data_IF_821556031096
#
_entry.id   IF_821556031096
#
_cell.length_a   1.000
_cell.length_b   1.000
_cell.length_c   1.000
_cell.angle_alpha   90.00
_cell.angle_beta   90.00
_cell.angle_gamma   90.00
#
_symmetry.space_group_name_H-M   'P 1'
#
loop_
_entity.id
_entity.type
_entity.pdbx_description
1 polymer ?
#
# COMPACT_ATOMS: atom_id res chain seq x y z
N UNK A 1 -10.23 4.53 2.73
CA UNK A 1 -10.11 5.65 3.57
C UNK A 1 -11.81 5.13 4.71
N UNK A 2 -11.33 4.82 5.56
CA UNK A 2 -12.85 4.39 6.03
C UNK A 2 -13.99 5.73 6.66
N UNK A 3 -14.89 5.48 6.36
CA UNK A 3 -15.75 6.84 6.67
C UNK A 3 -16.10 7.13 8.05
N UNK A 4 -16.68 8.06 8.44
CA UNK A 4 -17.24 8.89 9.96
C UNK A 4 -17.56 7.46 10.44
N UNK A 5 -16.89 7.17 11.78
CA UNK A 5 -17.35 5.89 12.45
C UNK A 5 -16.23 5.30 12.05
N UNK A 6 -14.91 5.27 11.86
CA UNK A 6 -13.92 4.27 11.54
C UNK A 6 -13.27 3.86 12.86
N UNK A 7 -13.84 4.94 13.95
CA UNK A 7 -13.32 4.30 15.54
C UNK A 7 -13.90 3.45 16.47
N UNK A 8 -15.87 3.36 15.52
CA UNK A 8 -16.65 2.27 16.18
C UNK A 8 -16.14 1.20 15.76
N UNK A 9 -15.87 0.94 14.31
CA UNK A 9 -16.02 -0.03 13.35
C UNK A 9 -14.15 -0.91 14.34
N UNK A 10 -13.31 0.05 14.58
CA UNK A 10 -12.16 -0.70 14.51
C UNK A 10 -12.40 -0.92 16.32
N UNK A 11 -12.93 -0.58 16.96
CA UNK A 11 -13.03 -1.14 18.64
C UNK A 11 -14.02 -1.92 18.58
N UNK A 12 -14.97 -1.86 17.82
CA UNK A 12 -16.07 -3.31 18.13
C UNK A 12 -15.15 -4.31 16.81
N UNK A 13 -14.63 -4.35 16.16
CA UNK A 13 -13.98 -5.34 15.55
C UNK A 13 -13.19 -6.17 16.56
N UNK A 14 -12.27 -5.51 17.23
CA UNK A 14 -11.63 -5.79 18.18
C UNK A 14 -12.34 -7.04 18.95
N UNK A 15 -13.80 -6.54 19.58
CA UNK A 15 -14.57 -7.04 20.68
C UNK A 15 -15.35 -8.44 20.21
N UNK A 16 -15.47 -8.18 18.96
CA UNK A 16 -16.37 -9.13 18.18
C UNK A 16 -15.09 -10.17 17.81
N UNK A 17 -13.71 -10.11 17.59
CA UNK A 17 -12.81 -10.66 17.36
C UNK A 17 -12.57 -11.73 18.76
N UNK A 18 -13.34 -11.57 19.94
CA UNK A 18 -12.83 -11.83 21.08
C UNK A 18 -12.14 -11.15 22.22
N UNK A 19 -11.32 -10.25 21.73
CA UNK A 19 -10.48 -9.66 22.41
C UNK A 19 -11.13 -8.73 23.73
N UNK A 20 -10.25 -8.97 25.09
CA UNK A 20 -10.52 -8.32 26.52
C UNK A 20 -10.83 -7.26 26.28
N UNK A 21 -12.24 -6.82 27.18
CA UNK A 21 -12.68 -5.68 26.85
C UNK A 21 -11.27 -4.74 27.96
N UNK A 22 -10.81 -4.57 28.24
CA UNK A 22 -9.27 -3.94 27.98
C UNK A 22 -8.46 -3.58 27.03
N UNK A 23 -8.54 -4.46 25.78
CA UNK A 23 -7.80 -3.86 24.77
C UNK A 23 -8.46 -3.04 24.39
N UNK A 24 -7.57 -1.43 24.17
CA UNK A 24 -7.84 -0.66 23.28
C UNK A 24 -7.52 -0.29 21.96
N UNK A 25 -8.08 0.33 20.87
CA UNK A 25 -8.21 0.66 20.29
C UNK A 25 -8.41 1.73 19.45
N UNK A 26 -7.45 2.06 18.45
CA UNK A 26 -7.48 3.71 17.51
C UNK A 26 -7.47 3.39 16.13
N UNK A 27 -7.44 4.66 15.79
CA UNK A 27 -7.11 4.81 14.15
C UNK A 27 -6.50 5.61 13.72
N UNK A 28 -5.85 5.67 12.62
CA UNK A 28 -4.90 6.67 12.00
C UNK A 28 -5.46 6.70 10.50
N UNK A 29 -4.86 7.63 9.83
CA UNK A 29 -5.18 8.37 8.25
C UNK A 29 -3.94 8.50 7.73
N UNK A 30 -3.71 8.23 7.21
CA UNK A 30 -2.36 8.95 5.87
C UNK A 30 -2.42 8.15 4.77
N UNK A 31 -3.76 8.09 4.63
CA UNK A 31 -4.38 7.30 3.11
C UNK A 31 -3.47 5.85 2.65
N UNK A 32 -2.47 5.97 1.81
CA UNK A 32 -2.26 4.61 1.79
C UNK A 32 -0.54 4.31 2.57
N UNK A 33 -0.14 5.04 3.08
CA UNK A 33 0.76 4.87 4.24
C UNK A 33 0.36 4.67 6.02
N UNK A 34 -1.52 3.96 6.32
CA UNK A 34 -1.74 4.21 6.89
C UNK A 34 -1.41 2.86 7.85
N UNK A 35 -0.92 2.06 6.96
CA UNK A 35 -0.11 0.83 7.69
C UNK A 35 1.14 0.74 8.26
N UNK A 36 1.89 1.58 7.84
CA UNK A 36 3.15 2.10 8.15
C UNK A 36 2.92 2.84 9.36
N UNK A 37 1.61 3.84 9.15
CA UNK A 37 1.88 4.65 10.36
C UNK A 37 1.09 3.64 11.43
N UNK A 38 0.57 2.34 11.31
CA UNK A 38 -0.22 2.18 12.51
C UNK A 38 1.25 1.29 13.16
N UNK A 39 2.37 0.59 12.39
CA UNK A 39 3.40 0.47 13.09
C UNK A 39 3.81 1.37 13.17
N UNK A 40 4.27 1.80 13.24
CA UNK A 40 4.74 3.65 13.69
C UNK A 40 4.01 3.75 14.99
N UNK A 41 3.21 3.99 15.27
CA UNK A 41 2.56 4.31 16.41
C UNK A 41 2.29 3.37 17.30
N UNK A 42 2.30 1.70 16.95
CA UNK A 42 2.44 0.71 18.35
C UNK A 42 3.60 0.52 18.67
N UNK A 43 4.71 0.72 17.86
CA UNK A 43 6.40 0.33 17.79
C UNK A 43 6.89 1.89 18.99
N UNK A 44 6.15 3.10 18.78
CA UNK A 44 6.60 4.06 19.26
C UNK A 44 6.06 3.61 20.92
N UNK A 45 4.57 3.39 20.84
CA UNK A 45 4.10 2.94 22.17
C UNK A 45 4.72 1.80 23.06
N UNK A 46 5.23 0.90 22.34
CA UNK A 46 6.04 -0.25 22.94
C UNK A 46 7.76 0.43 23.53
N UNK A 47 7.68 1.28 22.76
CA UNK A 47 9.25 2.04 23.03
C UNK A 47 9.40 2.87 24.14
N UNK A 48 8.43 3.75 24.45
CA UNK A 48 7.68 4.09 24.94
C UNK A 48 7.56 3.57 26.56
N UNK A 49 6.98 2.14 26.86
CA UNK A 49 6.89 1.60 27.65
C UNK A 49 4.96 1.46 28.33
N UNK A 50 4.31 2.30 27.31
CA UNK A 50 3.08 2.73 27.48
C UNK A 50 2.14 1.13 27.00
N UNK A 51 2.43 -0.25 26.32
CA UNK A 51 2.19 -0.95 26.23
C UNK A 51 3.59 -2.32 25.32
N UNK A 52 2.84 -3.23 26.11
CA UNK A 52 4.01 -4.64 26.08
C UNK A 52 3.73 -5.47 24.53
N UNK A 53 2.41 -5.05 24.42
CA UNK A 53 2.12 -6.19 22.79
C UNK A 53 0.99 -4.90 22.08
N UNK A 54 1.19 -4.60 20.82
CA UNK A 54 -0.15 -4.19 19.80
C UNK A 54 0.11 -5.02 18.76
N UNK A 55 -1.15 -4.95 17.99
CA UNK A 55 -1.49 -5.17 16.82
C UNK A 55 -1.24 -3.96 15.86
N UNK A 56 -0.80 -3.50 14.74
CA UNK A 56 -1.01 -2.73 13.72
C UNK A 56 -1.64 -3.52 12.90
N UNK A 57 -2.86 -2.59 12.23
CA UNK A 57 -3.32 -3.31 11.34
C UNK A 57 -3.68 -2.45 10.12
N UNK A 58 -3.72 -2.66 8.75
CA UNK A 58 -4.36 -2.02 7.49
C UNK A 58 -5.15 -2.77 7.11
N UNK A 59 -6.15 -2.13 6.84
CA UNK A 59 -8.06 -2.30 5.88
C UNK A 59 -8.24 -1.58 5.31
N UNK A 60 -8.99 -1.88 4.37
CA UNK A 60 -9.61 -1.10 3.33
C UNK A 60 -10.75 -2.33 2.57
N UNK A 61 -11.56 -1.65 2.05
CA UNK A 61 -13.00 -2.06 1.88
C UNK A 61 -12.98 -1.24 0.38
N UNK A 62 -12.49 -1.13 -0.66
CA UNK A 62 -13.11 -0.03 -1.75
C UNK A 62 -14.57 -0.79 -2.74
N UNK A 63 -14.44 -2.11 -2.66
CA UNK A 63 -16.16 -2.24 -2.72
C UNK A 63 -17.64 -1.83 -2.41
N UNK A 64 -17.17 -1.22 -0.77
CA UNK A 64 -18.21 -0.56 -0.11
C UNK A 64 -18.05 0.72 0.27
N UNK A 65 -16.73 0.99 0.48
CA UNK A 65 -16.11 2.38 0.14
C UNK A 65 -15.22 2.90 -0.92
N UNK A 66 -15.95 3.06 -1.63
CA UNK A 66 -14.74 3.31 -3.57
C UNK A 66 -14.70 5.13 -3.10
N UNK A 67 -13.40 5.12 -3.55
CA UNK A 67 -12.75 6.50 -3.38
C UNK A 67 -13.76 7.44 -4.37
N UNK A 68 -14.34 8.27 -3.52
CA UNK A 68 -14.90 9.30 -4.12
C UNK A 68 -14.23 11.01 -4.52
N UNK A 69 -12.84 10.94 -4.34
CA UNK A 69 -12.08 11.87 -4.29
C UNK A 69 -12.11 12.43 -2.79
N UNK A 70 -11.72 14.05 -3.05
CA UNK A 70 -12.14 14.85 -2.07
C UNK A 70 -12.93 14.75 -1.67
N UNK A 71 -13.46 15.45 -0.04
CA UNK A 71 -14.47 15.64 0.62
C UNK A 71 -15.27 16.70 0.20
N UNK A 72 -16.78 16.88 -0.19
CA UNK A 72 -17.56 18.25 -0.57
C UNK A 72 -17.36 19.04 0.62
N UNK A 73 -17.42 20.37 0.62
CA UNK A 73 -17.54 20.87 1.18
C UNK A 73 -16.38 21.69 2.03
N UNK A 74 -15.58 21.65 1.30
CA UNK A 74 -13.88 22.19 1.32
C UNK A 74 -14.01 23.53 1.58
N UNK A 75 -14.03 24.60 2.13
CA UNK A 75 -13.67 26.04 2.20
C UNK A 75 -13.06 26.17 0.64
N UNK A 76 -13.38 27.46 0.08
CA UNK A 76 -12.40 27.59 -0.75
C UNK A 76 -11.01 28.51 -0.51
N UNK A 77 -10.73 28.70 0.71
CA UNK A 77 -9.45 28.88 1.04
C UNK A 77 -8.86 27.94 1.06
N UNK A 78 -8.81 27.11 1.07
CA UNK A 78 -8.11 25.55 0.64
C UNK A 78 -7.98 25.17 -0.75
N UNK A 79 -9.29 25.20 -1.20
CA UNK A 79 -9.11 24.59 -3.05
C UNK A 79 -8.65 25.65 -3.54
N UNK A 80 -9.01 26.57 -3.76
CA UNK A 80 -8.39 27.89 -4.46
C UNK A 80 -6.84 27.89 -4.17
N UNK A 81 -6.76 27.38 -3.13
CA UNK A 81 -4.79 28.03 -2.39
C UNK A 81 -4.10 27.14 -3.46
N UNK A 82 -3.01 27.53 -4.08
CA UNK A 82 -2.32 27.11 -4.95
C UNK A 82 -1.50 25.64 -4.32
N UNK A 83 -1.04 25.26 -3.68
CA UNK A 83 -0.76 24.33 -2.89
C UNK A 83 -1.45 23.07 -2.46
N UNK A 84 -2.35 23.58 -1.39
CA UNK A 84 -3.41 23.05 -0.81
C UNK A 84 -4.68 22.49 -1.86
N UNK A 85 -4.90 23.48 -3.02
CA UNK A 85 -5.65 22.56 -3.95
C UNK A 85 -5.31 21.99 -4.40
N UNK A 86 -3.82 21.45 -4.32
CA UNK A 86 -3.12 20.10 -4.96
C UNK A 86 -3.90 19.11 -4.63
N UNK A 87 -4.14 18.98 -3.30
CA UNK A 87 -4.99 18.19 -2.93
C UNK A 87 -6.26 17.37 -2.84
N UNK A 88 -6.76 17.73 -3.95
CA UNK A 88 -8.18 17.74 -4.73
C UNK A 88 -7.98 16.88 -6.02
N UNK A 89 -6.56 16.81 -6.32
CA UNK A 89 -6.45 16.03 -7.88
C UNK A 89 -6.34 14.57 -7.70
N UNK A 90 -7.15 13.87 -7.92
CA UNK A 90 -6.93 12.47 -8.38
C UNK A 90 -6.16 11.85 -8.46
N UNK A 91 -5.69 10.54 -8.17
CA UNK A 91 -4.76 9.43 -8.28
C UNK A 91 -4.04 9.59 -9.44
N UNK A 92 -5.05 9.02 -10.62
CA UNK A 92 -4.63 9.19 -11.65
C UNK A 92 -3.86 10.70 -12.48
N UNK A 93 -4.29 11.42 -12.09
CA UNK A 93 -3.60 13.07 -12.32
C UNK A 93 -2.40 13.26 -11.93
N UNK A 94 -2.33 12.79 -10.62
CA UNK A 94 -0.87 12.78 -9.50
C UNK A 94 0.00 11.73 -10.80
N UNK A 95 -0.16 10.48 -10.99
CA UNK A 95 0.79 9.35 -11.71
C UNK A 95 0.84 10.21 -13.04
N UNK A 96 0.13 10.88 -13.81
CA UNK A 96 0.32 11.53 -14.97
C UNK A 96 1.21 12.97 -14.79
N UNK A 97 0.90 13.58 -13.89
CA UNK A 97 2.22 14.57 -13.40
C UNK A 97 3.00 13.83 -13.27
N UNK A 98 3.67 13.13 -12.61
CA UNK A 98 4.93 12.56 -12.73
C UNK A 98 5.74 11.81 -13.74
N UNK A 99 4.59 11.03 -14.43
CA UNK A 99 5.09 10.81 -15.53
C UNK A 99 5.38 11.90 -16.63
N UNK A 100 5.05 13.11 -16.69
CA UNK A 100 4.95 14.35 -17.46
C UNK A 100 6.00 14.97 -16.98
N UNK A 101 6.64 15.06 -15.44
CA UNK A 101 7.40 16.10 -15.42
C UNK A 101 9.01 15.52 -15.20
N UNK A 102 9.04 13.94 -15.07
CA UNK A 102 10.24 12.92 -15.29
C UNK A 102 9.94 12.48 -16.36
N UNK A 103 9.41 12.44 -17.51
CA UNK A 103 9.34 11.99 -18.93
C UNK A 103 9.91 10.42 -18.84
N UNK A 104 8.71 10.30 -17.60
CA UNK A 104 8.51 8.41 -17.44
C UNK A 104 7.58 7.79 -19.37
N UNK A 105 8.04 7.15 -19.83
CA UNK A 105 7.38 6.39 -20.64
C UNK A 105 6.24 5.48 -20.90
N UNK A 106 5.23 5.39 -21.11
CA UNK A 106 4.82 4.52 -21.70
C UNK A 106 5.12 2.94 -21.45
N UNK A 107 6.29 2.27 -21.94
CA UNK A 107 6.88 1.23 -22.19
C UNK A 107 7.79 1.22 -20.83
N UNK A 108 8.40 2.06 -20.36
CA UNK A 108 9.21 2.16 -18.75
C UNK A 108 7.87 1.18 -17.96
N UNK A 109 6.76 1.83 -17.90
CA UNK A 109 6.03 1.80 -17.21
C UNK A 109 5.24 0.44 -17.19
N UNK A 110 5.03 0.09 -18.77
CA UNK A 110 4.43 -1.13 -18.56
C UNK A 110 5.60 -2.55 -18.75
N UNK A 111 6.77 -2.20 -18.49
CA UNK A 111 7.86 -2.85 -18.69
C UNK A 111 8.28 -3.46 -16.56
N UNK A 112 7.88 -2.35 -15.94
CA UNK A 112 8.01 -2.20 -14.59
C UNK A 112 6.50 -3.07 -14.02
N UNK A 113 5.13 -3.12 -14.73
CA UNK A 113 3.84 -3.61 -14.35
C UNK A 113 4.21 -5.20 -14.76
N UNK A 114 4.95 -5.61 -15.42
CA UNK A 114 4.55 -6.84 -16.14
C UNK A 114 5.91 -7.54 -15.37
N UNK A 115 6.48 -6.83 -15.04
CA UNK A 115 7.92 -7.79 -13.81
C UNK A 115 7.31 -7.80 -12.46
N UNK A 116 6.68 -6.95 -11.98
CA UNK A 116 5.68 -7.16 -10.74
C UNK A 116 4.47 -8.18 -11.05
N UNK A 117 4.11 -8.39 -12.12
CA UNK A 117 2.82 -9.38 -12.57
C UNK A 117 3.53 -10.72 -11.95
N UNK A 118 4.66 -10.84 -12.79
CA UNK A 118 5.38 -12.21 -13.51
C UNK A 118 6.03 -12.67 -12.05
N UNK A 119 6.77 -11.44 -11.22
CA UNK A 119 6.68 -12.08 -9.66
C UNK A 119 5.81 -12.02 -9.04
N UNK A 120 4.99 -11.83 -8.71
CA UNK A 120 3.39 -12.01 -8.03
C UNK A 120 2.87 -13.38 -8.57
N UNK A 121 3.39 -13.60 -9.63
CA UNK A 121 2.80 -15.18 -10.16
C UNK A 121 3.62 -15.83 -9.93
N UNK A 122 4.80 -15.73 -9.66
CA UNK A 122 6.36 -17.06 -9.38
C UNK A 122 6.24 -17.09 -8.14
N UNK A 123 5.02 -15.29 -7.15
CA UNK A 123 5.12 -15.87 -5.92
C UNK A 123 4.19 -16.87 -4.94
N UNK A 124 2.85 -16.71 -5.89
CA UNK A 124 1.84 -17.27 -5.88
C UNK A 124 1.81 -18.78 -6.24
N UNK A 125 2.50 -19.58 -7.37
CA UNK A 125 2.80 -20.48 -7.85
C UNK A 125 3.71 -21.59 -6.72
N UNK A 126 4.96 -20.56 -6.72
CA UNK A 126 5.89 -21.48 -5.62
C UNK A 126 5.47 -21.40 -3.90
N UNK A 127 4.48 -20.87 -3.73
CA UNK A 127 3.75 -20.92 -2.35
C UNK A 127 4.45 -19.87 -1.37
N UNK A 128 5.47 -18.65 -1.82
CA UNK A 128 6.39 -18.08 -0.78
C UNK A 128 5.77 -17.37 0.15
N UNK A 129 4.23 -17.03 -0.35
CA UNK A 129 3.01 -16.24 -0.03
C UNK A 129 2.15 -17.22 1.12
N UNK A 130 2.02 -18.53 1.00
CA UNK A 130 0.75 -19.29 1.65
C UNK A 130 0.88 -18.92 2.83
N UNK A 131 2.32 -18.82 3.58
CA UNK A 131 2.10 -18.64 5.37
C UNK A 131 2.00 -16.67 5.59
N UNK A 132 1.26 -16.31 5.15
CA UNK A 132 0.95 -14.55 4.73
C UNK A 132 0.04 -14.94 4.90
N UNK A 133 -1.09 -15.94 4.21
CA UNK A 133 -2.79 -15.46 3.48
C UNK A 133 -3.40 -16.08 4.68
N UNK A 134 -4.38 -15.28 5.32
CA UNK A 134 -5.49 -15.79 6.37
C UNK A 134 -6.95 -16.58 4.99
N UNK A 135 -6.87 -17.81 5.38
CA UNK A 135 -8.37 -17.93 4.44
C UNK A 135 -9.46 -17.57 4.76
N UNK A 136 -10.46 -16.71 3.99
CA UNK A 136 -11.55 -16.40 4.20
C UNK A 136 -12.91 -17.25 3.92
N UNK A 137 -13.67 -17.41 4.65
CA UNK A 137 -14.86 -17.74 3.65
C UNK A 137 -15.90 -16.44 3.65
N UNK A 138 -16.51 -16.06 2.02
CA UNK A 138 -16.92 -14.82 2.08
C UNK A 138 -18.32 -15.08 1.19
N UNK A 139 -19.17 -14.20 1.45
CA UNK A 139 -20.28 -14.19 0.37
C UNK A 139 -19.69 -13.72 -0.84
N UNK A 140 -20.51 -14.65 -2.18
CA UNK A 140 -20.06 -14.05 -3.29
C UNK A 140 -21.24 -14.09 -4.37
N UNK A 141 -21.49 -12.94 -4.32
CA UNK A 141 -22.69 -12.71 -5.78
C UNK A 141 -22.25 -12.84 -7.02
N UNK A 142 -22.90 -13.62 -8.10
CA UNK A 142 -22.57 -14.22 -9.31
C UNK A 142 -23.36 -12.65 -10.02
N UNK A 143 -21.96 -12.44 -10.84
CA UNK A 143 -22.53 -10.94 -11.28
C UNK A 143 -23.19 -11.13 -12.58
N UNK A 144 -23.61 -12.32 -13.42
CA UNK A 144 -24.20 -13.03 -14.07
C UNK A 144 -25.87 -12.75 -13.95
N UNK A 145 -25.78 -14.12 -12.84
CA UNK A 145 -27.34 -14.38 -11.77
C UNK A 145 -27.69 -13.85 -10.98
N UNK A 146 -27.06 -12.78 -10.33
CA UNK A 146 -27.46 -12.25 -8.90
C UNK A 146 -27.03 -13.15 -7.66
N UNK A 147 -27.33 -15.15 -8.24
CA UNK A 147 -26.94 -15.57 -6.69
C UNK A 147 -26.02 -15.39 -5.83
N UNK A 148 -26.59 -15.49 -4.77
CA UNK A 148 -25.75 -15.49 -3.45
C UNK A 148 -24.83 -17.03 -3.23
N UNK A 149 -23.61 -17.22 -3.28
CA UNK A 149 -23.01 -18.39 -2.50
C UNK A 149 -22.03 -18.30 -2.05
N UNK A 150 -21.22 -18.99 -1.33
CA UNK A 150 -20.19 -19.13 -0.64
C UNK A 150 -18.87 -19.36 -0.94
N UNK A 151 -18.01 -18.66 -1.50
CA UNK A 151 -16.60 -19.15 -1.33
C UNK A 151 -15.47 -18.54 -0.56
N UNK A 152 -14.55 -19.66 -0.35
CA UNK A 152 -13.32 -19.86 0.78
C UNK A 152 -12.44 -19.33 -0.35
N UNK A 153 -11.77 -18.58 -0.36
CA UNK A 153 -10.63 -17.24 -0.38
C UNK A 153 -9.04 -17.82 0.38
N UNK A 154 -8.33 -18.53 -0.69
CA UNK A 154 -7.26 -19.28 -0.10
C UNK A 154 -6.34 -18.55 -0.51
N UNK A 155 -6.45 -17.21 -1.63
CA UNK A 155 -4.90 -16.81 -1.88
C UNK A 155 -5.53 -15.26 -2.43
N UNK A 156 -4.67 -14.66 -2.63
CA UNK A 156 -4.92 -12.94 -3.44
C UNK A 156 -5.60 -13.52 -4.93
N UNK A 157 -6.18 -12.40 -5.54
CA UNK A 157 -7.04 -12.88 -7.19
C UNK A 157 -6.70 -11.74 -7.56
N UNK A 158 -5.53 -10.81 -7.52
CA UNK A 158 -5.10 -9.48 -7.62
C UNK A 158 -4.04 -10.29 -9.47
N UNK A 159 -2.85 -11.07 -9.24
CA UNK A 159 -2.02 -11.19 -10.37
C UNK A 159 -2.43 -11.90 -11.60
N UNK A 160 -2.52 -11.09 -12.67
CA UNK A 160 -2.66 -11.26 -13.65
C UNK A 160 -2.06 -12.39 -14.47
N UNK A 161 -1.80 -13.19 -14.18
CA UNK A 161 -0.31 -15.05 -15.41
C UNK A 161 -0.65 -14.53 -16.47
N UNK A 162 0.52 -14.74 -16.69
CA UNK A 162 1.40 -14.43 -18.12
C UNK A 162 1.18 -12.96 -18.96
N UNK A 163 1.07 -11.99 -17.53
CA UNK A 163 1.17 -10.52 -18.67
C UNK A 163 2.89 -10.48 -18.85
N UNK A 164 2.61 -9.69 -20.11
CA UNK A 164 3.94 -9.14 -20.29
C UNK A 164 3.61 -7.60 -21.10
N UNK A 165 4.94 -7.26 -21.00
CA UNK A 165 4.70 -5.36 -21.59
C UNK A 165 4.61 -5.39 -22.59
N UNK A 166 3.86 -6.66 -23.83
CA UNK A 166 3.30 -6.14 -25.01
C UNK A 166 1.96 -6.39 -24.86
N UNK A 167 1.52 -7.21 -24.02
CA UNK A 167 0.44 -7.46 -23.58
C UNK A 167 -0.84 -5.89 -23.27
N UNK A 168 0.39 -5.39 -22.40
CA UNK A 168 -0.24 -4.18 -21.25
C UNK A 168 0.22 -2.92 -21.91
N UNK A 169 1.17 -2.68 -23.08
CA UNK A 169 0.90 -2.01 -24.59
C UNK A 169 0.10 -1.57 -25.21
N UNK A 170 -1.31 -3.16 -25.02
CA UNK A 170 -2.59 -2.44 -25.81
C UNK A 170 -3.25 -1.72 -24.77
N UNK A 171 -2.94 -1.98 -23.81
CA UNK A 171 -4.50 -1.37 -22.69
C UNK A 171 -4.51 0.24 -23.07
N UNK A 172 -5.67 0.45 -23.21
CA UNK A 172 -5.88 1.87 -23.66
C UNK A 172 -5.69 2.69 -22.26
N UNK A 173 -5.10 3.88 -22.44
CA UNK A 173 -4.88 5.40 -21.33
C UNK A 173 -6.36 5.33 -20.39
N UNK A 174 -5.81 5.37 -19.41
CA UNK A 174 -7.04 5.24 -18.09
C UNK A 174 -7.33 6.53 -18.31
N UNK A 175 -6.73 7.68 -18.35
CA UNK A 175 -6.95 9.22 -18.30
C UNK A 175 -6.71 9.81 -19.43
N UNK A 176 -6.94 10.47 -20.69
CA UNK A 176 -6.86 10.78 -21.67
C UNK A 176 -7.07 12.24 -21.58
N UNK A 177 -7.60 12.54 -20.68
CA UNK A 177 -7.80 14.15 -20.36
C UNK A 177 -6.71 14.78 -19.49
N UNK A 178 -6.09 13.70 -18.72
CA UNK A 178 -4.72 14.38 -18.01
C UNK A 178 -3.14 13.94 -19.06
N UNK A 179 -2.62 15.10 -19.92
CA UNK A 179 -1.14 14.41 -20.24
C UNK A 179 -0.08 14.07 -19.45
N UNK A 180 0.63 13.56 -19.65
CA UNK A 180 1.04 12.72 -21.04
C UNK A 180 0.08 11.51 -21.61
N UNK A 181 -1.22 10.90 -20.59
CA UNK A 181 -1.83 9.81 -20.53
C UNK A 181 -1.19 8.65 -20.86
N UNK A 182 -0.03 8.30 -19.80
CA UNK A 182 0.23 7.28 -20.20
C UNK A 182 0.17 5.61 -18.82
N UNK A 183 -0.79 6.30 -18.26
CA UNK A 183 -1.10 5.65 -17.05
C UNK A 183 -2.43 4.51 -17.95
N UNK A 184 -2.61 3.30 -17.00
CA UNK A 184 -3.26 2.62 -17.80
C UNK A 184 -4.02 1.61 -16.81
N UNK A 185 -5.35 0.66 -16.58
CA UNK A 185 -5.38 -0.32 -15.51
C UNK A 185 -4.40 -1.16 -15.76
N UNK A 186 -3.47 -1.32 -16.24
CA UNK A 186 -2.46 -2.75 -15.91
C UNK A 186 -1.37 -2.20 -15.82
N UNK A 187 -1.10 -0.72 -15.82
CA UNK A 187 0.01 -0.29 -15.42
C UNK A 187 -0.10 0.52 -13.72
N UNK A 188 -1.19 0.12 -13.33
CA UNK A 188 -1.71 0.84 -11.75
C UNK A 188 -2.39 0.14 -10.98
N UNK A 189 -2.44 -0.13 -9.72
CA UNK A 189 -2.47 -0.68 -8.68
C UNK A 189 -4.07 -1.05 -8.60
N UNK A 190 -4.28 -1.82 -8.65
CA UNK A 190 -5.80 -1.99 -8.51
C UNK A 190 -6.75 -1.64 -7.50
N UNK A 191 -8.30 -1.83 -7.57
CA UNK A 191 -8.79 -1.11 -6.67
C UNK A 191 -9.39 -2.72 -5.83
N UNK A 192 -9.03 -2.68 -4.44
CA UNK A 192 -9.10 -4.16 -3.80
C UNK A 192 -9.67 -4.22 -2.35
N UNK A 193 -10.68 -4.84 -2.02
CA UNK A 193 -10.74 -4.87 -0.56
C UNK A 193 -9.54 -6.23 -0.04
N UNK A 194 -8.79 -5.59 0.86
CA UNK A 194 -7.85 -6.49 2.08
C UNK A 194 -7.52 -6.00 3.35
N UNK A 195 -7.33 -6.73 4.15
CA UNK A 195 -6.59 -6.58 5.38
C UNK A 195 -4.70 -6.90 5.40
N UNK A 196 -4.45 -6.06 6.42
CA UNK A 196 -3.06 -6.79 6.99
C UNK A 196 -2.84 -6.40 8.09
N UNK A 197 -2.32 -7.41 9.01
CA UNK A 197 -2.52 -7.48 10.34
C UNK A 197 -0.37 -8.09 10.91
N UNK A 198 0.35 -7.11 11.53
CA UNK A 198 1.56 -6.73 12.18
C UNK A 198 1.23 -7.16 13.73
N UNK A 199 1.69 -8.43 14.39
CA UNK A 199 2.37 -8.32 15.63
C UNK A 199 3.29 -7.84 16.03
N UNK A 200 3.49 -6.65 17.32
CA UNK A 200 4.23 -5.90 17.74
C UNK A 200 4.24 -6.66 19.12
N UNK A 201 5.74 -6.75 19.70
CA UNK A 201 6.02 -6.77 21.03
C UNK A 201 7.41 -6.84 21.21
N UNK A 202 7.50 -6.20 23.00
CA UNK A 202 8.85 -6.22 23.57
C UNK A 202 9.75 -7.45 23.14
N UNK A 203 10.80 -7.60 22.59
CA UNK A 203 11.52 -8.93 22.59
C UNK A 203 11.46 -9.86 23.96
N UNK A 204 11.68 -9.00 25.12
CA UNK A 204 11.62 -9.75 26.35
C UNK A 204 10.11 -10.96 26.41
N UNK A 205 9.17 -10.14 26.20
CA UNK A 205 8.01 -10.89 25.62
C UNK A 205 7.41 -11.68 25.44
N UNK A 206 8.52 -11.75 23.48
CA UNK A 206 7.99 -12.79 22.79
C UNK A 206 8.65 -13.87 23.20
N UNK A 207 9.89 -13.71 23.97
CA UNK A 207 10.64 -14.80 24.91
C UNK A 207 9.95 -15.32 25.54
N UNK A 208 9.56 -15.09 26.73
CA UNK A 208 8.38 -15.68 27.60
C UNK A 208 7.37 -15.99 27.09
N UNK A 209 6.61 -15.56 26.18
CA UNK A 209 5.27 -15.72 25.60
C UNK A 209 5.96 -17.66 24.52
N UNK A 210 6.98 -17.64 24.32
CA UNK A 210 7.62 -18.37 23.40
C UNK A 210 7.35 -18.29 21.62
N UNK A 211 7.00 -16.98 21.67
CA UNK A 211 6.98 -15.94 20.26
C UNK A 211 8.13 -16.64 19.64
N UNK A 212 7.73 -17.32 18.23
CA UNK A 212 8.82 -17.22 16.76
C UNK A 212 8.92 -15.19 16.83
N UNK A 213 10.59 -14.83 16.79
CA UNK A 213 10.64 -13.64 16.32
C UNK A 213 11.07 -13.47 14.68
N UNK A 214 10.19 -12.81 14.11
CA UNK A 214 10.61 -12.69 12.67
C UNK A 214 11.30 -11.65 12.37
N UNK A 215 11.16 -10.34 13.07
CA UNK A 215 12.07 -9.07 12.39
C UNK A 215 12.25 -8.04 13.44
N UNK A 216 13.31 -7.61 13.73
CA UNK A 216 13.36 -6.35 14.58
C UNK A 216 12.39 -5.01 13.66
N UNK A 217 11.80 -3.76 14.11
CA UNK A 217 11.39 -2.39 14.24
C UNK A 217 12.84 -2.06 14.52
N UNK A 218 13.71 -1.53 13.28
CA UNK A 218 14.46 -0.56 13.23
C UNK A 218 14.15 0.73 13.28
N UNK A 219 13.00 1.14 13.18
CA UNK A 219 12.79 2.57 13.06
C UNK A 219 11.63 2.77 11.66
N UNK A 220 11.20 4.17 11.71
CA UNK A 220 10.21 5.07 10.79
C UNK A 220 10.72 6.11 10.61
N UNK A 221 10.36 7.03 9.11
CA UNK A 221 10.38 8.48 8.57
C UNK A 221 8.89 8.90 8.15
N UNK A 222 8.84 10.12 7.86
CA UNK A 222 8.13 10.23 7.12
C UNK A 222 8.70 11.78 6.31
N UNK A 223 8.08 12.04 5.16
CA UNK A 223 8.39 13.41 4.51
C UNK A 223 7.26 13.77 4.00
N UNK A 224 7.39 14.93 3.82
CA UNK A 224 5.63 15.91 3.32
C UNK A 224 6.70 16.17 1.75
N UNK A 225 5.59 16.49 0.53
CA UNK A 225 6.77 17.12 -0.45
C UNK A 225 4.98 17.42 -1.06
N UNK A 226 5.26 18.12 -2.47
CA UNK A 226 3.90 19.08 -3.16
C UNK A 226 2.63 17.72 -3.46
N UNK A 227 1.72 17.47 -3.38
CA UNK A 227 0.90 16.95 -3.06
C UNK A 227 0.41 16.41 -4.66
N UNK A 228 0.69 17.63 -5.71
CA UNK A 228 0.79 17.07 -7.52
C UNK A 228 1.22 15.82 -7.38
N UNK A 229 2.55 15.36 -6.69
CA UNK A 229 3.59 14.83 -7.29
C UNK A 229 3.95 13.64 -5.66
N UNK A 230 3.00 13.36 -5.23
CA UNK A 230 3.14 12.83 -3.54
C UNK A 230 3.54 11.31 -3.96
N UNK A 231 3.36 10.43 -5.27
CA UNK A 231 3.80 9.29 -5.41
C UNK A 231 5.55 9.32 -5.67
N UNK A 232 5.90 10.27 -5.20
CA UNK A 232 7.52 10.07 -5.72
C UNK A 232 8.13 10.31 -3.93
N UNK A 233 7.29 10.37 -2.93
CA UNK A 233 7.54 10.25 -1.57
C UNK A 233 8.79 9.17 -1.16
N UNK A 234 8.49 7.46 -1.92
CA UNK A 234 9.42 6.92 -1.52
C UNK A 234 11.17 7.46 -1.74
N UNK A 235 11.50 8.55 -2.84
CA UNK A 235 12.58 8.63 -3.44
C UNK A 235 13.26 9.74 -2.34
N UNK A 236 12.23 10.36 -1.10
CA UNK A 236 12.75 11.40 -0.51
C UNK A 236 12.47 10.76 1.39
N UNK A 237 11.76 9.49 1.18
CA UNK A 237 11.55 9.05 2.76
C UNK A 237 13.06 7.92 2.65
N UNK A 238 13.38 6.95 2.01
CA UNK A 238 14.69 6.08 2.09
C UNK A 238 15.68 7.01 2.43
N UNK A 239 16.66 7.91 1.47
CA UNK A 239 17.33 8.65 1.95
C UNK A 239 17.58 9.08 3.21
N UNK A 240 16.47 9.81 3.59
CA UNK A 240 16.23 10.13 5.06
C UNK A 240 16.45 9.16 6.24
N UNK A 241 15.56 7.58 6.36
CA UNK A 241 15.68 6.78 7.32
C UNK A 241 16.96 6.16 6.61
N UNK A 242 17.72 5.70 5.78
CA UNK A 242 18.59 5.53 5.88
C UNK A 242 19.78 6.00 6.34
N UNK A 243 19.83 7.74 5.62
CA UNK A 243 21.08 8.73 6.83
C UNK A 243 20.59 8.40 8.18
N UNK A 244 19.46 8.44 8.77
CA UNK A 244 19.27 8.44 10.46
C UNK A 244 19.33 7.39 11.10
N UNK A 245 19.32 6.15 10.19
CA UNK A 245 20.23 5.09 10.99
C UNK A 245 21.62 4.42 10.80
N UNK A 246 22.36 5.11 10.07
CA UNK A 246 23.76 5.21 9.37
C UNK A 246 24.25 3.93 8.36
N UNK A 247 22.91 3.91 7.24
CA UNK A 247 23.31 2.82 6.05
C UNK A 247 22.91 3.47 5.03
N UNK A 248 23.58 2.77 4.22
CA UNK A 248 23.69 2.96 2.86
C UNK A 248 22.32 2.56 2.18
N UNK A 249 22.44 2.53 0.60
CA UNK A 249 21.31 1.86 -0.17
C UNK A 249 21.94 0.44 -0.42
N UNK A 250 23.26 0.30 -0.52
CA UNK A 250 23.69 -0.59 -0.49
C UNK A 250 23.63 -1.55 0.85
N UNK A 251 23.60 -1.57 1.59
CA UNK A 251 22.98 -2.02 2.56
C UNK A 251 21.99 -2.99 3.35
N UNK A 252 21.02 -2.36 2.05
CA UNK A 252 19.60 -3.32 2.09
C UNK A 252 19.21 -4.37 1.15
N UNK A 253 18.71 -5.24 1.64
CA UNK A 253 18.86 -6.14 0.88
C UNK A 253 17.43 -6.58 0.51
N UNK A 254 15.88 -5.92 1.07
CA UNK A 254 14.76 -5.88 0.02
C UNK A 254 14.34 -4.22 0.38
N UNK A 255 13.54 -3.77 -0.49
CA UNK A 255 12.76 -2.29 -0.71
C UNK A 255 11.47 -3.25 -1.53
N UNK A 256 10.82 -2.48 0.26
CA UNK A 256 9.39 -2.63 -0.63
C UNK A 256 8.39 -1.50 -0.70
N UNK A 257 8.41 -1.19 -2.13
CA UNK A 257 7.63 0.39 -2.49
C UNK A 257 6.55 -0.22 -2.78
N UNK A 258 5.42 0.55 -2.73
CA UNK A 258 4.18 0.22 -2.88
C UNK A 258 4.23 0.61 -4.04
N UNK A 259 3.48 0.10 -5.39
CA UNK A 259 2.91 0.22 -6.36
C UNK A 259 1.75 0.92 -6.94
N UNK A 260 1.80 2.53 -6.54
CA UNK A 260 -0.03 2.69 -6.65
C UNK A 260 0.13 2.50 -8.20
N UNK A 261 1.00 3.23 -8.78
CA UNK A 261 1.22 3.98 -10.24
C UNK A 261 2.85 3.18 -10.38
N UNK A 262 2.89 2.36 -11.40
CA UNK A 262 4.32 2.24 -12.41
C UNK A 262 5.16 3.58 -12.70
N UNK A 263 4.74 5.31 -12.81
CA UNK A 263 5.21 5.86 -12.70
C UNK A 263 6.15 6.13 -11.56
N UNK A 264 5.30 6.13 -10.30
CA UNK A 264 6.47 6.48 -9.37
C UNK A 264 7.22 5.36 -9.09
N UNK A 265 7.13 4.54 -9.21
CA UNK A 265 7.84 3.39 -8.73
C UNK A 265 8.92 3.47 -9.76
N UNK A 266 8.86 3.72 -10.63
CA UNK A 266 10.22 4.03 -12.00
C UNK A 266 11.04 5.20 -11.94
N UNK A 267 10.14 5.67 -11.30
CA UNK A 267 10.91 7.70 -11.03
C UNK A 267 11.72 6.75 -9.62
N UNK A 268 11.10 6.16 -8.84
CA UNK A 268 12.11 5.92 -7.63
C UNK A 268 13.25 5.15 -8.17
N UNK A 269 12.74 4.23 -8.34
CA UNK A 269 13.94 2.97 -8.68
C UNK A 269 15.24 3.52 -9.56
N UNK A 270 14.61 4.34 -10.31
CA UNK A 270 15.84 5.17 -11.20
C UNK A 270 16.54 5.94 -10.74
N UNK A 271 15.69 6.72 -10.07
CA UNK A 271 16.32 8.01 -9.32
C UNK A 271 17.51 7.51 -8.16
N UNK A 272 17.16 6.97 -7.26
CA UNK A 272 17.70 6.07 -6.08
C UNK A 272 18.91 5.34 -6.63
N UNK A 273 18.65 4.34 -7.84
CA UNK A 273 19.49 3.59 -8.39
C UNK A 273 19.77 2.22 -7.53
N UNK A 274 18.32 2.36 -7.49
CA UNK A 274 18.14 0.68 -6.71
C UNK A 274 18.33 -0.77 -7.63
N UNK A 275 18.84 -1.41 -7.17
CA UNK A 275 18.96 -2.90 -7.85
C UNK A 275 17.55 -3.39 -7.81
N UNK A 276 16.83 -3.49 -9.22
CA UNK A 276 15.88 -3.83 -9.68
C UNK A 276 15.34 -4.98 -8.81
N UNK A 277 16.37 -6.44 -8.60
CA UNK A 277 16.34 -7.54 -8.11
C UNK A 277 16.03 -7.50 -6.62
N UNK A 278 16.16 -6.22 -5.86
CA UNK A 278 15.96 -5.69 -4.71
C UNK A 278 14.42 -5.22 -4.08
N UNK A 279 14.08 -4.70 -5.28
CA UNK A 279 12.83 -3.72 -5.15
C UNK A 279 11.60 -5.13 -5.54
N UNK A 280 10.46 -5.02 -4.30
CA UNK A 280 9.29 -5.66 -4.69
C UNK A 280 9.81 -7.25 -5.03
N UNK A 281 11.15 -8.07 -4.50
CA UNK A 281 11.00 -9.42 -5.53
C UNK A 281 10.30 -10.67 -5.47
N UNK A 282 8.74 -10.63 -4.95
CA UNK A 282 8.02 -10.97 -4.76
C UNK A 282 6.32 -10.52 -5.40
N UNK A 283 6.62 -9.62 -6.47
CA UNK A 283 5.55 -8.45 -6.70
C UNK A 283 5.49 -7.79 -6.00
N UNK A 284 4.36 -6.74 -6.52
CA UNK A 284 3.76 -6.02 -5.91
C UNK A 284 2.31 -5.68 -5.96
N UNK A 285 1.96 -4.53 -6.38
CA UNK A 285 0.03 -4.21 -5.80
C UNK A 285 -0.18 -4.02 -7.37
N UNK A 286 0.55 -4.22 -8.71
CA UNK A 286 0.11 -4.08 -10.31
C UNK A 286 -0.96 -4.88 -10.25
#
# INVERSE_FOLDING_TARGET
>A
VLADGSAYIARSSVLAAGFPASTAASVANRFCSSGLLAIQQISNQIIAGSIDVGIAIGAESMSTCPDNGAPAGLSTKITEHPLAGQNMQPMGQTSENVAGDFSISRQKMDQFAAESYQRAEISQKEGWINEEIVTMTVPWKDPKTGEVTTKILTQDDGPRYGTTPESLGKIRAAFPQWPPSQTTGGNASQLTDGAAAILLMKRSKAEALGQKIIGKYAGSTVVGLEPRIMGIGPYYAIPKILKKKGLAIADVDVFEINEAFASMAVFCVERLGLDRDKVNPRGGAM
#
